data_IF_344803133185
#
_entry.id   IF_344803133185
#
_cell.length_a   1.000
_cell.length_b   1.000
_cell.length_c   1.000
_cell.angle_alpha   90.00
_cell.angle_beta   90.00
_cell.angle_gamma   90.00
#
_symmetry.space_group_name_H-M   'P 1'
#
loop_
_entity.id
_entity.type
_entity.pdbx_description
1 polymer ?
#
# COMPACT_ATOMS: atom_id res chain seq x y z
N UNK A 1 -16.99 -14.99 -4.02
CA UNK A 1 -16.36 -16.77 -3.23
C UNK A 1 -17.24 -16.52 -1.77
N UNK A 2 -16.33 -15.62 -0.98
CA UNK A 2 -16.88 -15.81 0.49
C UNK A 2 -18.09 -15.39 0.92
N UNK A 3 -18.99 -14.81 0.63
CA UNK A 3 -20.07 -14.30 0.84
C UNK A 3 -21.39 -15.84 0.85
N UNK A 4 -20.69 -15.90 -0.62
CA UNK A 4 -21.87 -17.31 -0.83
C UNK A 4 -21.18 -17.88 -0.03
N UNK A 5 -19.97 -18.81 0.49
CA UNK A 5 -19.80 -19.72 1.06
C UNK A 5 -20.05 -19.52 2.48
N UNK A 6 -20.10 -18.55 3.28
CA UNK A 6 -20.95 -18.12 4.49
C UNK A 6 -22.13 -17.97 4.38
N UNK A 7 -23.14 -17.92 3.01
CA UNK A 7 -24.17 -17.65 3.11
C UNK A 7 -24.79 -19.67 3.08
N UNK A 8 -23.99 -20.17 2.30
CA UNK A 8 -24.20 -22.03 2.41
C UNK A 8 -24.02 -22.39 3.81
N UNK A 9 -22.76 -21.59 4.36
CA UNK A 9 -22.44 -21.99 5.92
C UNK A 9 -23.61 -22.26 6.68
N UNK A 10 -24.01 -20.90 6.84
CA UNK A 10 -25.07 -20.61 7.63
C UNK A 10 -26.56 -21.79 7.04
N UNK A 11 -26.53 -21.64 5.85
CA UNK A 11 -28.02 -22.53 5.93
C UNK A 11 -28.04 -24.23 6.16
N UNK A 12 -26.54 -24.50 6.07
CA UNK A 12 -26.12 -25.76 6.70
C UNK A 12 -26.31 -25.73 8.14
N UNK A 13 -26.25 -24.46 8.90
CA UNK A 13 -26.15 -24.72 10.20
C UNK A 13 -27.43 -24.57 10.89
N UNK A 14 -28.12 -23.71 10.35
CA UNK A 14 -29.76 -23.50 10.53
C UNK A 14 -30.64 -24.80 10.14
N UNK A 15 -30.22 -25.57 8.66
CA UNK A 15 -30.58 -26.93 8.74
C UNK A 15 -30.55 -27.97 9.16
N UNK A 16 -29.50 -28.17 9.67
CA UNK A 16 -28.77 -29.33 10.98
C UNK A 16 -29.14 -28.91 12.41
N UNK A 17 -29.86 -27.77 12.82
CA UNK A 17 -30.16 -27.38 13.95
C UNK A 17 -28.95 -27.27 14.93
N UNK A 18 -27.97 -26.68 14.25
CA UNK A 18 -26.66 -26.42 15.55
C UNK A 18 -27.07 -25.62 16.99
N UNK A 19 -26.28 -26.54 17.93
CA UNK A 19 -26.24 -25.87 19.69
C UNK A 19 -26.23 -24.76 19.06
N UNK A 20 -26.39 -24.07 20.48
CA UNK A 20 -25.71 -22.61 20.47
C UNK A 20 -24.06 -22.76 21.02
N UNK A 21 -23.30 -23.49 21.50
CA UNK A 21 -22.17 -23.91 21.99
C UNK A 21 -21.68 -23.90 20.37
N UNK A 22 -22.23 -24.79 19.53
CA UNK A 22 -21.42 -24.91 18.07
C UNK A 22 -21.56 -23.99 17.08
N UNK A 23 -22.81 -22.96 17.26
CA UNK A 23 -22.48 -21.61 16.82
C UNK A 23 -21.61 -20.98 16.94
N UNK A 24 -21.12 -20.76 18.52
CA UNK A 24 -20.21 -19.82 19.33
C UNK A 24 -18.63 -20.57 18.92
N UNK A 25 -18.31 -21.26 18.73
CA UNK A 25 -17.48 -22.11 18.27
C UNK A 25 -17.30 -22.12 16.73
N UNK A 26 -18.44 -21.72 16.11
CA UNK A 26 -18.57 -21.37 14.65
C UNK A 26 -17.98 -19.93 14.29
N UNK A 27 -18.23 -19.35 15.56
CA UNK A 27 -17.31 -17.65 15.31
C UNK A 27 -16.09 -17.53 15.46
N UNK A 28 -15.74 -18.82 16.39
CA UNK A 28 -14.19 -18.36 17.59
C UNK A 28 -13.74 -18.47 15.97
N UNK A 29 -14.04 -19.90 15.32
CA UNK A 29 -13.35 -21.03 14.21
C UNK A 29 -13.19 -20.03 13.12
N UNK A 30 -13.80 -19.18 12.46
CA UNK A 30 -14.10 -18.38 11.90
C UNK A 30 -12.87 -17.28 11.75
N UNK A 31 -12.99 -16.74 12.72
CA UNK A 31 -12.11 -15.67 13.68
C UNK A 31 -10.91 -15.97 13.43
N UNK A 32 -10.59 -17.42 14.15
CA UNK A 32 -9.46 -17.89 14.40
C UNK A 32 -8.57 -18.19 12.89
N UNK A 33 -9.22 -18.76 12.02
CA UNK A 33 -8.88 -18.86 10.06
C UNK A 33 -9.07 -17.61 9.61
N UNK A 34 -9.38 -16.60 10.30
CA UNK A 34 -9.47 -15.29 9.33
C UNK A 34 -8.12 -14.82 10.17
N UNK A 35 -8.16 -14.94 11.32
CA UNK A 35 -6.45 -13.90 11.71
C UNK A 35 -5.16 -15.40 11.31
N UNK A 36 -5.47 -16.19 11.25
CA UNK A 36 -4.52 -17.66 11.11
C UNK A 36 -3.75 -17.73 9.63
N UNK A 37 -4.93 -18.10 9.11
CA UNK A 37 -4.93 -18.29 7.77
C UNK A 37 -5.06 -17.30 6.49
N UNK A 38 -6.29 -16.69 6.06
CA UNK A 38 -6.67 -15.36 5.47
C UNK A 38 -5.59 -14.53 5.57
N UNK A 39 -5.32 -14.15 6.28
CA UNK A 39 -4.50 -12.70 7.08
C UNK A 39 -3.21 -12.45 6.20
N UNK A 40 -2.68 -14.13 6.71
CA UNK A 40 -1.12 -13.70 6.17
C UNK A 40 -1.05 -14.58 5.12
N UNK A 41 -1.98 -15.43 4.85
CA UNK A 41 -2.05 -15.40 3.21
C UNK A 41 -2.40 -14.37 2.20
N UNK A 42 -3.41 -13.61 2.79
CA UNK A 42 -3.75 -12.28 1.79
C UNK A 42 -2.64 -11.05 2.05
N UNK A 43 -1.27 -11.53 2.99
CA UNK A 43 -0.70 -10.27 3.33
C UNK A 43 -0.80 -9.44 3.83
N UNK A 44 -1.90 -9.41 4.66
CA UNK A 44 -2.44 -8.18 5.79
C UNK A 44 -2.40 -8.68 7.06
N UNK A 45 -1.17 -9.33 7.37
CA UNK A 45 -1.07 -10.34 8.59
C UNK A 45 -0.61 -9.18 9.62
N UNK A 46 -0.42 -9.63 11.08
CA UNK A 46 -0.43 -9.18 12.40
C UNK A 46 0.48 -7.86 12.01
N UNK A 47 1.37 -8.13 11.34
CA UNK A 47 2.69 -6.39 11.33
C UNK A 47 1.92 -5.39 10.54
N UNK A 48 0.67 -5.57 9.62
CA UNK A 48 0.07 -4.36 9.13
C UNK A 48 -0.46 -3.81 9.63
N UNK A 49 -1.14 -4.31 10.94
CA UNK A 49 -2.36 -4.08 12.15
C UNK A 49 -1.17 -2.56 12.76
N UNK A 50 -0.23 -2.35 12.85
CA UNK A 50 0.34 -1.21 13.89
C UNK A 50 0.51 -0.33 13.45
N UNK A 51 0.26 0.36 12.20
CA UNK A 51 0.36 1.22 11.47
C UNK A 51 -0.88 2.01 10.68
N UNK A 52 -1.99 1.18 10.40
CA UNK A 52 -3.26 1.55 10.11
C UNK A 52 -4.10 1.80 10.97
N UNK A 53 -4.25 2.20 12.43
CA UNK A 53 -4.61 1.94 13.73
C UNK A 53 -4.90 0.83 14.33
N UNK A 54 -3.57 0.46 15.06
CA UNK A 54 -3.60 -0.68 16.50
C UNK A 54 -4.04 -1.81 16.22
N UNK A 55 -2.99 -2.94 16.15
CA UNK A 55 -3.28 -4.17 16.49
C UNK A 55 -4.83 -4.85 16.34
N UNK A 56 -4.68 -4.25 17.88
CA UNK A 56 -6.16 -4.21 18.67
C UNK A 56 -7.01 -4.15 18.03
N UNK A 57 -7.38 -3.25 17.09
CA UNK A 57 -8.35 -2.42 16.54
C UNK A 57 -9.10 -3.22 15.65
N UNK A 58 -7.74 -3.99 14.68
CA UNK A 58 -8.08 -4.56 13.77
C UNK A 58 -8.82 -6.21 14.06
N UNK A 59 -7.74 -6.47 15.46
CA UNK A 59 -8.04 -8.10 15.80
C UNK A 59 -9.85 -8.13 16.28
N UNK A 60 -9.97 -6.80 16.97
CA UNK A 60 -11.55 -6.85 17.68
C UNK A 60 -12.33 -6.97 16.42
N UNK A 61 -12.01 -6.01 15.67
CA UNK A 61 -13.18 -5.75 14.39
C UNK A 61 -12.89 -6.95 14.10
N UNK A 62 -12.53 -7.68 13.44
CA UNK A 62 -12.78 -8.83 13.04
C UNK A 62 -13.76 -10.32 13.87
N UNK A 63 -12.94 -10.20 14.84
CA UNK A 63 -14.14 -10.94 16.56
C UNK A 63 -15.35 -10.23 16.63
N UNK A 64 -15.82 -8.93 16.06
CA UNK A 64 -16.79 -8.53 16.26
C UNK A 64 -17.78 -9.02 14.95
N UNK A 65 -17.23 -8.79 13.62
CA UNK A 65 -17.62 -9.15 12.58
C UNK A 65 -18.36 -11.01 12.67
N UNK A 66 -17.36 -11.56 13.19
CA UNK A 66 -17.17 -13.37 13.19
C UNK A 66 -18.47 -13.51 14.42
N UNK A 67 -18.65 -12.54 15.32
CA UNK A 67 -19.67 -12.59 16.95
C UNK A 67 -21.34 -12.06 16.33
N UNK A 68 -20.90 -11.17 15.59
CA UNK A 68 -22.31 -10.47 14.68
C UNK A 68 -22.98 -11.42 13.36
N UNK A 69 -22.06 -12.58 13.13
CA UNK A 69 -22.35 -13.46 11.71
C UNK A 69 -22.97 -14.43 12.60
N UNK A 70 -22.49 -14.85 13.88
CA UNK A 70 -23.61 -16.14 14.65
C UNK A 70 -24.35 -15.61 15.38
N UNK A 71 -24.78 -14.04 16.11
CA UNK A 71 -25.86 -13.30 16.43
C UNK A 71 -26.38 -13.61 15.36
N UNK A 72 -26.84 -13.15 14.11
CA UNK A 72 -27.82 -13.50 12.91
C UNK A 72 -28.07 -14.67 12.65
N UNK A 73 -26.73 -15.52 13.05
CA UNK A 73 -27.51 -17.10 12.94
C UNK A 73 -28.47 -17.71 14.05
N UNK A 74 -28.10 -17.08 15.36
CA UNK A 74 -28.75 -17.25 16.52
C UNK A 74 -29.92 -16.90 16.52
N UNK A 75 -30.34 -15.58 15.92
CA UNK A 75 -31.67 -15.24 15.49
C UNK A 75 -32.22 -15.70 14.56
N UNK A 76 -32.41 -16.02 13.73
CA UNK A 76 -32.65 -16.78 12.46
C UNK A 76 -33.14 -17.99 13.27
N UNK A 77 -32.52 -18.91 13.85
CA UNK A 77 -32.96 -20.03 14.45
C UNK A 77 -34.27 -20.26 15.55
N UNK A 78 -34.30 -18.54 15.87
CA UNK A 78 -35.46 -18.51 16.47
C UNK A 78 -36.69 -18.24 15.63
N UNK A 79 -36.68 -17.82 14.85
CA UNK A 79 -37.85 -17.72 13.82
C UNK A 79 -37.95 -18.47 12.59
N UNK A 80 -36.76 -19.21 12.55
CA UNK A 80 -37.16 -20.90 11.95
C UNK A 80 -37.61 -21.57 13.01
N UNK A 81 -37.56 -21.95 14.29
CA UNK A 81 -37.68 -23.03 15.20
C UNK A 81 -39.64 -22.58 15.39
N UNK A 82 -40.29 -21.16 15.23
CA UNK A 82 -41.50 -21.21 15.05
C UNK A 82 -42.27 -21.31 13.75
N UNK A 83 -41.33 -21.58 12.94
CA UNK A 83 -42.35 -21.75 11.15
C UNK A 83 -42.60 -23.29 11.52
N UNK A 84 -42.02 -24.36 11.52
CA UNK A 84 -41.73 -25.24 11.32
C UNK A 84 -42.77 -26.72 12.01
N UNK A 85 -44.38 -25.95 12.80
CA UNK A 85 -45.32 -26.52 12.92
C UNK A 85 -46.69 -26.49 12.13
N UNK A 86 -46.73 -26.52 10.82
CA UNK A 86 -47.73 -26.69 10.31
C UNK A 86 -47.85 -27.77 9.55
N UNK A 87 -48.43 -29.32 9.41
CA UNK A 87 -48.70 -30.31 8.57
C UNK A 87 -49.10 -31.45 9.52
N UNK A 88 -50.44 -32.19 9.81
CA UNK A 88 -51.48 -32.77 10.36
C UNK A 88 -51.12 -34.37 10.56
N UNK A 89 -51.46 -34.92 11.48
CA UNK A 89 -52.04 -36.14 12.04
C UNK A 89 -51.33 -37.40 11.84
N UNK A 90 -50.91 -37.73 12.35
CA UNK A 90 -50.70 -39.37 13.34
C UNK A 90 -49.77 -39.97 13.96
N UNK A 91 -50.04 -40.33 15.17
CA UNK A 91 -49.83 -41.36 15.71
C UNK A 91 -48.12 -41.49 16.79
N UNK A 92 -48.42 -41.88 18.37
CA UNK A 92 -47.45 -41.37 18.65
C UNK A 92 -45.60 -42.08 19.54
N UNK A 93 -44.90 -41.52 19.60
CA UNK A 93 -43.82 -42.31 21.03
C UNK A 93 -42.62 -40.98 20.99
N UNK A 94 -42.85 -40.62 22.35
CA UNK A 94 -41.64 -40.07 23.11
C UNK A 94 -41.20 -38.68 22.59
N UNK A 95 -42.01 -37.63 23.14
CA UNK A 95 -41.35 -36.73 22.68
C UNK A 95 -40.77 -36.37 24.33
N UNK A 96 -38.97 -36.17 23.85
CA UNK A 96 -38.23 -34.89 24.91
C UNK A 96 -38.50 -33.64 24.82
N UNK A 97 -39.26 -33.39 25.56
CA UNK A 97 -39.93 -31.96 25.78
C UNK A 97 -38.28 -30.99 25.38
N UNK A 98 -38.37 -30.45 24.76
CA UNK A 98 -37.17 -29.16 24.28
C UNK A 98 -38.10 -27.81 24.87
N UNK A 99 -37.32 -27.30 25.95
CA UNK A 99 -38.34 -26.43 26.41
C UNK A 99 -37.91 -25.31 25.33
N UNK A 100 -38.56 -24.44 25.57
CA UNK A 100 -38.78 -23.36 24.65
C UNK A 100 -37.34 -22.40 25.24
N UNK A 101 -36.71 -22.09 24.28
CA UNK A 101 -35.41 -21.13 24.79
C UNK A 101 -35.83 -19.66 25.58
N UNK A 102 -35.82 -20.03 26.61
CA UNK A 102 -35.86 -18.50 27.62
C UNK A 102 -36.04 -17.44 27.33
N UNK A 103 -37.12 -16.62 27.10
CA UNK A 103 -36.97 -15.37 26.65
C UNK A 103 -35.39 -14.67 26.81
N UNK A 104 -34.57 -14.66 28.13
CA UNK A 104 -33.75 -14.61 28.76
C UNK A 104 -32.34 -14.92 27.94
N UNK A 105 -32.30 -15.81 26.90
CA UNK A 105 -31.40 -16.60 26.20
C UNK A 105 -31.42 -15.59 25.04
N UNK A 106 -32.52 -15.67 24.40
CA UNK A 106 -32.54 -14.71 23.03
C UNK A 106 -32.56 -13.32 23.47
N UNK A 107 -32.88 -12.51 24.74
CA UNK A 107 -31.98 -11.38 24.79
C UNK A 107 -30.88 -11.48 25.10
N UNK A 108 -30.05 -12.37 26.29
CA UNK A 108 -29.29 -12.26 26.11
C UNK A 108 -27.61 -12.18 24.73
N UNK A 109 -28.30 -12.99 23.71
CA UNK A 109 -27.51 -13.46 22.65
C UNK A 109 -28.19 -11.85 21.65
N UNK A 110 -29.32 -11.31 21.64
CA UNK A 110 -28.75 -10.06 20.84
C UNK A 110 -28.27 -8.78 21.21
N UNK A 111 -28.20 -9.33 22.70
CA UNK A 111 -27.43 -8.11 23.30
C UNK A 111 -26.25 -8.32 23.26
N UNK A 112 -25.48 -9.38 22.94
CA UNK A 112 -23.83 -9.18 23.28
C UNK A 112 -23.64 -9.04 21.39
N UNK A 113 -24.45 -9.61 20.29
CA UNK A 113 -24.50 -8.98 19.39
C UNK A 113 -24.26 -7.15 18.98
N UNK A 114 -25.51 -6.79 19.53
CA UNK A 114 -26.05 -5.19 19.57
C UNK A 114 -24.19 -4.17 20.65
N UNK A 115 -23.97 -5.26 21.47
CA UNK A 115 -23.54 -4.60 22.10
C UNK A 115 -21.63 -4.46 22.05
N UNK A 116 -21.28 -5.51 20.97
CA UNK A 116 -19.94 -5.76 20.68
C UNK A 116 -19.57 -4.50 19.64
N UNK A 117 -20.37 -4.23 18.74
CA UNK A 117 -20.21 -2.92 17.74
C UNK A 117 -19.71 -1.29 18.50
N UNK A 118 -20.40 -1.34 19.33
CA UNK A 118 -20.53 0.30 20.23
C UNK A 118 -19.38 -0.15 21.19
N UNK A 119 -18.76 -1.51 21.86
CA UNK A 119 -17.86 -1.92 22.67
C UNK A 119 -16.39 -2.23 21.89
N UNK A 120 -16.06 -2.70 20.78
CA UNK A 120 -15.09 -2.24 19.85
C UNK A 120 -14.83 -1.06 19.57
N UNK A 121 -16.41 -0.21 18.96
CA UNK A 121 -15.99 1.42 18.43
C UNK A 121 -15.38 2.09 19.26
N UNK A 122 -16.09 1.82 20.78
CA UNK A 122 -15.56 2.69 22.21
C UNK A 122 -14.12 2.36 22.14
N UNK A 123 -13.99 1.12 22.68
CA UNK A 123 -12.53 0.75 22.58
C UNK A 123 -11.36 1.37 21.11
N UNK A 124 -11.51 1.28 19.84
CA UNK A 124 -10.74 1.98 19.09
C UNK A 124 -11.18 3.49 19.37
N UNK A 125 -11.41 4.15 20.17
CA UNK A 125 -11.80 6.01 20.25
C UNK A 125 -11.02 5.88 21.38
N UNK A 126 -10.68 5.00 22.15
CA UNK A 126 -9.52 5.11 23.61
C UNK A 126 -8.91 4.33 24.04
N UNK A 127 -8.40 3.92 22.67
CA UNK A 127 -6.82 3.31 22.39
C UNK A 127 -5.88 4.32 22.62
N UNK A 128 -4.93 4.19 23.42
CA UNK A 128 -3.63 5.59 23.47
C UNK A 128 -2.94 4.57 22.21
N UNK A 129 -3.16 5.85 21.19
CA UNK A 129 -2.37 5.64 19.73
C UNK A 129 -0.52 6.83 20.73
N UNK A 130 -0.04 5.62 20.14
CA UNK A 130 1.56 6.64 20.52
C UNK A 130 1.72 7.56 19.66
N UNK A 131 1.53 8.67 20.17
CA UNK A 131 1.74 10.23 19.09
C UNK A 131 2.86 10.14 19.28
N UNK A 132 4.05 10.09 18.16
CA UNK A 132 5.36 10.98 18.23
C UNK A 132 4.75 11.87 17.73
N UNK A 133 6.30 12.79 18.25
CA UNK A 133 6.40 14.13 17.71
C UNK A 133 6.39 14.70 16.73
N UNK A 134 5.26 15.60 16.04
CA UNK A 134 4.90 15.75 14.74
C UNK A 134 5.75 17.04 14.65
N UNK A 135 7.01 16.58 13.93
CA UNK A 135 8.11 17.52 12.84
C UNK A 135 7.69 18.27 11.98
N UNK A 136 7.26 19.49 12.40
CA UNK A 136 6.57 20.55 10.48
C UNK A 136 8.62 21.03 10.41
N UNK A 137 8.87 20.67 9.07
CA UNK A 137 9.34 21.36 8.09
C UNK A 137 8.67 23.09 7.65
N UNK A 138 9.91 24.23 8.22
CA UNK A 138 9.14 25.31 7.81
C UNK A 138 9.29 25.60 6.01
N UNK A 139 9.11 26.13 5.58
CA UNK A 139 8.77 26.97 4.13
C UNK A 139 10.45 28.03 4.16
N UNK A 140 11.36 26.94 3.41
CA UNK A 140 12.99 28.12 3.06
C UNK A 140 12.36 29.19 3.16
N UNK A 141 11.72 29.48 1.91
CA UNK A 141 10.94 31.01 1.36
C UNK A 141 9.92 31.77 2.27
N UNK A 142 9.83 31.57 3.40
CA UNK A 142 8.87 32.18 4.57
C UNK A 142 10.27 32.99 5.31
N UNK A 143 9.71 34.55 5.27
CA UNK A 143 10.40 35.26 5.94
C UNK A 143 9.97 34.69 7.78
N UNK A 144 11.33 34.14 8.45
CA UNK A 144 11.21 34.36 9.82
C UNK A 144 10.63 35.67 10.39
N UNK A 145 9.60 35.35 11.54
CA UNK A 145 9.57 36.59 12.45
C UNK A 145 11.17 36.59 13.43
N UNK A 146 12.15 37.77 13.13
CA UNK A 146 13.64 37.27 13.94
C UNK A 146 13.49 37.77 14.87
N UNK A 147 13.09 36.79 15.69
CA UNK A 147 13.43 36.94 17.49
C UNK A 147 15.14 37.01 17.60
N UNK A 148 15.50 37.77 18.18
CA UNK A 148 16.95 37.75 18.69
C UNK A 148 17.48 37.01 18.44
N UNK A 149 18.71 37.72 18.44
CA UNK A 149 20.33 36.61 18.24
C UNK A 149 20.57 35.97 19.12
N UNK A 150 20.62 34.75 18.57
CA UNK A 150 21.14 33.33 19.48
C UNK A 150 22.52 33.04 18.39
N UNK A 151 23.46 32.27 19.18
CA UNK A 151 25.13 32.10 18.04
C UNK A 151 24.44 31.02 16.78
N UNK A 152 24.83 31.34 15.93
CA UNK A 152 24.83 30.69 14.31
C UNK A 152 25.43 29.27 14.83
N UNK A 153 24.55 27.95 14.88
CA UNK A 153 24.94 26.65 14.53
C UNK A 153 24.58 26.34 13.64
N UNK A 154 25.30 25.82 12.88
CA UNK A 154 24.85 25.34 11.17
C UNK A 154 24.19 23.90 11.91
N UNK A 155 22.59 23.78 11.61
CA UNK A 155 21.66 22.84 11.62
C UNK A 155 20.44 23.45 11.70
N UNK A 156 19.34 22.99 10.57
CA UNK A 156 18.21 23.27 10.25
C UNK A 156 17.27 23.75 11.71
N UNK A 157 17.30 24.57 11.69
CA UNK A 157 16.60 24.63 13.25
C UNK A 157 14.99 24.27 13.40
N UNK A 158 14.91 23.23 13.69
CA UNK A 158 13.32 22.61 14.08
C UNK A 158 12.93 23.11 15.00
N UNK A 159 11.87 23.84 14.50
CA UNK A 159 10.72 24.69 15.75
C UNK A 159 9.27 23.83 15.93
N UNK A 160 9.65 23.22 16.95
CA UNK A 160 8.11 22.78 17.21
C UNK A 160 7.33 24.27 18.10
N UNK A 161 6.38 24.37 17.06
CA UNK A 161 5.48 25.12 17.22
C UNK A 161 4.16 24.87 18.01
N UNK A 162 3.47 24.99 19.09
CA UNK A 162 1.75 25.18 19.51
C UNK A 162 1.93 26.69 19.32
N UNK A 163 0.60 26.72 18.09
CA UNK A 163 -0.68 27.48 18.30
C UNK A 163 0.07 28.59 16.55
N UNK A 164 -1.37 28.70 16.18
CA UNK A 164 -1.58 29.49 14.88
C UNK A 164 -1.77 30.73 14.69
N UNK A 165 -1.04 31.34 13.69
CA UNK A 165 -1.78 32.96 13.25
C UNK A 165 -1.67 32.84 11.74
N UNK A 166 -2.69 33.36 11.10
CA UNK A 166 -3.20 33.88 9.84
C UNK A 166 -2.59 34.20 8.85
N UNK A 167 -1.92 34.50 7.41
CA UNK A 167 -1.47 35.19 6.92
C UNK A 167 -1.81 36.35 5.96
N UNK A 168 -0.85 37.34 6.14
CA UNK A 168 -1.56 38.51 5.08
C UNK A 168 -0.31 38.57 3.71
N UNK A 169 -0.71 38.47 2.39
CA UNK A 169 -0.18 37.56 1.50
C UNK A 169 0.92 38.52 0.54
N UNK A 170 1.62 37.98 -0.34
CA UNK A 170 1.85 38.57 -1.18
C UNK A 170 2.35 37.55 -2.41
N UNK A 171 1.52 37.58 -3.35
CA UNK A 171 1.38 36.35 -4.88
C UNK A 171 3.01 36.41 -5.23
N UNK A 172 3.11 34.46 -4.90
CA UNK A 172 3.77 34.28 -5.83
C UNK A 172 2.90 33.32 -6.87
N UNK A 173 4.05 32.59 -7.91
CA UNK A 173 3.29 31.95 -8.44
C UNK A 173 2.76 30.59 -8.19
N UNK A 174 1.41 30.52 -8.49
CA UNK A 174 0.39 29.52 -8.50
C UNK A 174 1.15 28.18 -8.53
N UNK A 175 0.90 27.44 -7.36
CA UNK A 175 1.23 26.35 -7.03
C UNK A 175 0.85 25.23 -8.05
N UNK A 176 1.48 24.66 -8.77
CA UNK A 176 0.89 22.96 -9.81
C UNK A 176 -0.43 22.50 -8.58
N UNK A 177 -1.13 22.15 -9.31
CA UNK A 177 -2.51 21.83 -8.34
C UNK A 177 -1.72 20.22 -7.07
N UNK A 178 -1.41 20.37 -5.94
CA UNK A 178 -1.41 19.19 -5.32
C UNK A 178 -1.80 18.07 -5.63
N UNK A 179 -3.49 17.98 -5.98
CA UNK A 179 -4.04 17.28 -6.01
C UNK A 179 -3.66 16.20 -7.54
N UNK A 180 -3.48 15.29 -6.98
CA UNK A 180 -3.07 14.49 -8.36
C UNK A 180 -4.25 14.37 -9.07
N UNK A 181 -3.77 14.37 -10.84
CA UNK A 181 -4.56 13.88 -11.92
C UNK A 181 -5.81 12.69 -11.43
N UNK A 182 -7.09 12.73 -11.63
CA UNK A 182 -7.97 11.46 -11.91
C UNK A 182 -7.16 9.90 -12.31
N UNK A 183 -7.90 9.49 -11.20
CA UNK A 183 -7.18 7.89 -12.03
C UNK A 183 -7.16 7.55 -13.13
N UNK A 184 -6.37 7.10 -13.54
CA UNK A 184 -6.27 6.47 -15.21
C UNK A 184 -7.17 5.29 -15.19
N UNK A 185 -8.39 5.06 -16.07
CA UNK A 185 -8.69 4.03 -16.53
C UNK A 185 -7.30 3.07 -17.00
N UNK A 186 -7.01 2.05 -16.52
CA UNK A 186 -5.75 1.46 -16.27
C UNK A 186 -6.38 0.13 -17.37
N UNK A 187 -6.06 -0.10 -18.72
CA UNK A 187 -6.51 -1.61 -19.36
C UNK A 187 -6.08 -2.84 -18.60
N UNK A 188 -7.45 -3.47 -17.86
CA UNK A 188 -6.99 -5.19 -17.04
C UNK A 188 -7.25 -5.64 -18.62
N UNK A 189 -6.89 -6.83 -18.44
CA UNK A 189 -7.02 -8.39 -18.87
C UNK A 189 -8.33 -8.55 -18.10
N UNK A 190 -8.90 -9.84 -18.71
CA UNK A 190 -10.63 -10.92 -18.21
C UNK A 190 -9.79 -11.08 -16.51
N UNK A 191 -8.63 -11.29 -16.43
CA UNK A 191 -7.90 -11.89 -14.51
C UNK A 191 -7.85 -10.58 -14.02
N UNK A 192 -7.96 -9.15 -14.28
CA UNK A 192 -7.95 -8.23 -13.63
C UNK A 192 -6.30 -7.53 -13.68
N UNK A 193 -5.46 -8.35 -14.70
CA UNK A 193 -3.71 -8.02 -14.53
C UNK A 193 -4.05 -6.53 -15.80
N UNK A 194 -2.83 -5.79 -14.85
CA UNK A 194 -2.76 -4.78 -16.00
C UNK A 194 -2.28 -4.48 -17.56
N UNK A 195 -2.78 -3.77 -18.48
CA UNK A 195 -2.35 -4.65 -20.04
C UNK A 195 -0.96 -3.41 -19.77
N UNK A 196 -0.04 -3.70 -20.48
CA UNK A 196 1.47 -3.05 -20.31
C UNK A 196 1.42 -1.79 -21.25
N UNK A 197 2.47 -1.36 -21.46
CA UNK A 197 2.20 0.04 -21.91
C UNK A 197 1.80 0.04 -22.99
N UNK A 198 1.43 0.72 -23.71
CA UNK A 198 0.25 0.94 -25.44
C UNK A 198 1.23 1.34 -26.44
N UNK A 199 2.89 1.00 -26.23
CA UNK A 199 3.63 0.91 -27.02
C UNK A 199 3.71 0.09 -28.58
N UNK A 200 3.21 0.44 -29.36
CA UNK A 200 3.33 -0.17 -30.53
C UNK A 200 4.71 -1.33 -31.36
N UNK A 201 4.48 -2.80 -31.50
CA UNK A 201 5.61 -3.30 -31.88
C UNK A 201 6.21 -2.46 -33.36
N UNK A 202 7.52 -2.24 -32.77
CA UNK A 202 8.34 -1.73 -33.90
C UNK A 202 8.69 0.37 -33.63
N UNK A 203 7.63 0.35 -32.71
CA UNK A 203 8.04 2.10 -32.16
C UNK A 203 9.16 1.94 -31.48
N UNK A 204 10.71 2.76 -31.44
CA UNK A 204 11.01 3.01 -30.43
C UNK A 204 10.55 3.65 -28.92
N UNK A 205 11.28 3.00 -28.02
CA UNK A 205 10.83 3.50 -26.40
C UNK A 205 11.40 4.92 -26.71
N UNK A 206 10.22 6.10 -25.98
CA UNK A 206 11.15 7.56 -25.92
C UNK A 206 12.14 7.65 -24.58
N UNK A 207 13.08 8.80 -24.86
CA UNK A 207 13.91 8.33 -23.67
C UNK A 207 13.59 8.22 -22.43
N UNK A 208 12.33 9.69 -22.11
CA UNK A 208 11.36 9.46 -20.98
C UNK A 208 10.03 9.26 -21.77
N UNK A 209 9.81 8.40 -20.46
CA UNK A 209 7.87 7.54 -21.07
C UNK A 209 7.09 8.45 -20.27
N UNK A 210 6.01 9.19 -21.34
CA UNK A 210 4.86 10.13 -21.11
C UNK A 210 4.23 9.34 -19.61
N UNK A 211 3.72 10.22 -18.98
CA UNK A 211 3.28 9.43 -17.06
C UNK A 211 2.50 8.92 -17.84
N UNK A 212 1.75 8.79 -18.70
CA UNK A 212 0.20 8.21 -19.21
C UNK A 212 0.46 6.95 -19.60
N UNK A 213 2.08 6.53 -20.45
CA UNK A 213 2.40 5.39 -21.14
C UNK A 213 3.23 4.77 -19.78
N UNK A 214 3.84 5.34 -18.69
CA UNK A 214 4.10 4.43 -17.91
C UNK A 214 3.92 3.38 -16.97
N UNK A 215 4.55 2.94 -17.23
CA UNK A 215 4.32 1.21 -16.68
C UNK A 215 3.47 0.97 -15.60
N UNK A 216 2.24 0.32 -15.13
CA UNK A 216 1.74 -0.09 -14.02
C UNK A 216 2.11 -1.21 -13.40
N UNK A 217 2.39 -1.53 -12.32
CA UNK A 217 2.26 -2.93 -11.16
C UNK A 217 1.56 -2.73 -10.36
N UNK A 218 0.14 -3.26 -10.24
CA UNK A 218 -0.29 -3.28 -8.48
C UNK A 218 -0.89 -4.80 -8.31
N UNK A 219 -0.91 -5.19 -7.21
CA UNK A 219 -1.55 -6.22 -6.81
C UNK A 219 -3.02 -5.96 -5.59
N UNK A 220 -3.26 -4.98 -5.67
CA UNK A 220 -4.62 -4.50 -5.10
C UNK A 220 -5.83 -5.11 -5.92
N UNK A 221 -6.76 -5.64 -5.35
CA UNK A 221 -7.34 -6.43 -5.85
C UNK A 221 -9.05 -5.56 -6.01
N UNK A 222 -8.95 -4.55 -4.46
CA UNK A 222 -9.85 -3.88 -4.55
C UNK A 222 -9.58 -2.60 -4.52
N UNK A 223 -8.65 -1.69 -5.80
CA UNK A 223 -8.04 -0.78 -6.31
C UNK A 223 -6.66 0.37 -5.08
N UNK A 224 -6.40 1.23 -6.14
CA UNK A 224 -5.19 1.80 -5.22
C UNK A 224 -6.04 2.56 -3.85
N UNK A 225 -5.40 2.76 -2.90
CA UNK A 225 -5.36 3.14 -1.44
C UNK A 225 -6.09 4.79 -2.08
N UNK A 226 -6.94 5.24 -1.27
CA UNK A 226 -7.54 6.89 -1.14
C UNK A 226 -7.03 7.67 -0.15
N UNK A 227 -5.83 8.23 -0.30
CA UNK A 227 -4.47 9.13 0.53
C UNK A 227 -5.10 10.57 0.31
N UNK A 228 -5.74 11.03 1.33
CA UNK A 228 -5.58 12.78 1.76
C UNK A 228 -4.28 13.43 2.01
N UNK A 229 -3.59 14.61 1.87
CA UNK A 229 -2.57 15.07 1.74
C UNK A 229 -3.05 15.85 3.89
N UNK A 230 -4.33 16.37 3.89
CA UNK A 230 -5.02 16.57 5.07
C UNK A 230 -4.25 15.66 6.30
N UNK A 231 -4.40 14.55 6.21
CA UNK A 231 -4.41 13.47 7.04
C UNK A 231 -2.96 12.88 6.64
N UNK A 232 -2.27 12.57 5.51
CA UNK A 232 -1.17 11.89 5.70
C UNK A 232 0.19 12.19 6.32
N UNK A 233 0.52 11.27 7.02
CA UNK A 233 2.15 11.14 7.89
C UNK A 233 2.82 10.39 7.21
N UNK A 234 3.98 10.73 6.98
CA UNK A 234 4.99 9.82 6.88
C UNK A 234 5.81 9.36 8.27
N UNK A 235 5.73 8.20 8.73
CA UNK A 235 6.38 7.81 10.19
C UNK A 235 7.92 7.33 9.83
N UNK A 236 8.48 7.71 10.92
CA UNK A 236 10.04 7.46 10.84
C UNK A 236 10.66 7.23 12.18
N UNK A 237 10.57 5.69 12.20
CA UNK A 237 10.29 4.91 13.47
C UNK A 237 11.67 3.87 13.56
N UNK A 238 11.76 3.21 14.82
CA UNK A 238 12.84 1.99 14.70
C UNK A 238 13.82 2.15 15.96
N UNK A 239 14.99 1.63 14.96
CA UNK A 239 15.92 2.00 15.92
C UNK A 239 17.08 3.52 15.04
N UNK A 240 16.22 4.44 15.28
CA UNK A 240 16.93 5.50 15.11
C UNK A 240 17.29 6.34 16.66
N UNK A 241 17.43 7.32 16.61
CA UNK A 241 18.01 8.62 17.59
C UNK A 241 16.79 9.18 18.27
N UNK A 242 15.37 9.46 17.21
CA UNK A 242 13.98 9.75 17.76
C UNK A 242 13.23 9.54 16.88
N UNK A 243 12.06 8.85 17.25
CA UNK A 243 11.03 8.48 16.03
C UNK A 243 10.46 10.20 15.92
N UNK A 244 9.99 10.17 14.57
CA UNK A 244 8.91 11.28 14.54
C UNK A 244 8.55 10.86 13.08
N UNK A 245 6.98 11.73 13.09
CA UNK A 245 6.11 12.06 12.12
C UNK A 245 6.02 13.49 11.51
N UNK A 246 6.08 13.14 9.67
CA UNK A 246 6.16 14.60 9.36
C UNK A 246 5.05 14.37 8.16
N UNK A 247 4.29 15.68 7.91
CA UNK A 247 3.38 16.05 6.98
C UNK A 247 3.92 16.06 5.64
N UNK A 248 3.00 15.91 4.59
CA UNK A 248 3.21 16.38 3.57
C UNK A 248 4.08 17.46 2.86
N UNK A 249 3.40 18.98 3.87
CA UNK A 249 4.06 20.00 3.49
C UNK A 249 5.32 19.92 4.31
N UNK A 250 5.65 19.30 5.22
CA UNK A 250 7.30 19.69 5.62
C UNK A 250 8.00 18.50 4.47
N UNK A 251 7.23 17.42 4.91
CA UNK A 251 8.38 16.28 3.24
C UNK A 251 8.86 17.63 2.01
N UNK A 252 7.93 18.36 1.81
CA UNK A 252 7.90 19.21 0.39
C UNK A 252 9.40 20.47 0.84
N UNK A 253 9.00 20.83 1.75
CA UNK A 253 10.34 21.87 2.35
C UNK A 253 11.87 21.56 2.74
N UNK A 254 11.69 20.27 2.28
CA UNK A 254 12.85 19.17 2.97
C UNK A 254 13.70 19.84 1.51
N UNK A 255 15.33 19.61 1.30
CA UNK A 255 15.77 19.73 0.24
C UNK A 255 15.62 18.86 -0.70
N UNK A 256 15.01 19.37 -2.05
CA UNK A 256 14.93 17.92 -3.05
C UNK A 256 15.75 17.71 -3.86
N UNK A 257 15.87 16.75 -4.55
CA UNK A 257 16.57 15.82 -5.71
C UNK A 257 15.63 15.39 -6.66
N UNK A 258 15.92 16.18 -7.64
CA UNK A 258 15.62 15.61 -9.25
C UNK A 258 16.65 14.18 -9.59
N UNK A 259 16.24 13.43 -10.54
CA UNK A 259 16.63 12.20 -11.06
C UNK A 259 16.34 11.60 -12.28
N UNK A 260 16.54 11.52 -13.05
CA UNK A 260 16.44 10.44 -14.37
C UNK A 260 16.06 9.64 -13.82
N UNK A 261 15.52 8.18 -13.82
CA UNK A 261 15.82 6.95 -13.43
C UNK A 261 14.55 5.75 -14.18
N UNK A 262 14.86 4.57 -14.63
CA UNK A 262 14.03 3.93 -15.31
C UNK A 262 13.81 2.65 -14.30
N UNK A 263 12.28 2.34 -13.98
CA UNK A 263 12.33 1.41 -13.30
C UNK A 263 11.88 0.34 -14.54
N UNK A 264 12.00 -0.63 -13.37
CA UNK A 264 12.05 -2.26 -14.34
C UNK A 264 11.10 -2.93 -13.67
N UNK A 265 10.20 -3.75 -13.86
CA UNK A 265 9.91 -5.08 -13.46
C UNK A 265 10.32 -6.50 -13.01
N UNK A 266 10.58 -6.98 -12.37
CA UNK A 266 11.42 -8.30 -12.03
C UNK A 266 10.71 -9.29 -13.46
N UNK A 267 9.21 -9.13 -13.71
CA UNK A 267 8.67 -10.13 -14.82
C UNK A 267 8.78 -8.97 -16.18
N UNK A 268 9.83 -8.42 -16.65
CA UNK A 268 10.39 -7.55 -17.36
C UNK A 268 10.82 -8.88 -18.38
N UNK A 269 10.20 -9.80 -19.57
CA UNK A 269 11.17 -10.71 -19.79
C UNK A 269 11.25 -10.31 -21.09
N UNK A 270 12.70 -9.68 -21.61
CA UNK A 270 13.25 -9.22 -23.03
C UNK A 270 13.02 -10.76 -23.83
N UNK A 271 13.35 -11.30 -23.03
CA UNK A 271 13.64 -12.76 -24.44
C UNK A 271 11.78 -13.40 -24.54
N UNK A 272 10.68 -12.90 -24.14
CA UNK A 272 9.71 -13.66 -24.38
C UNK A 272 8.54 -12.15 -24.13
N UNK A 273 8.66 -11.72 -25.19
CA UNK A 273 7.63 -10.77 -25.84
C UNK A 273 6.51 -10.21 -25.56
N UNK A 274 5.84 -11.71 -26.13
CA UNK A 274 4.68 -12.32 -26.45
C UNK A 274 4.23 -12.79 -24.97
N UNK A 275 4.47 -12.65 -24.35
CA UNK A 275 3.75 -13.18 -22.63
C UNK A 275 3.15 -12.03 -22.02
N UNK A 276 1.56 -11.63 -22.72
CA UNK A 276 1.36 -10.71 -22.26
C UNK A 276 0.39 -11.27 -20.65
N UNK A 277 0.18 -10.53 -19.57
CA UNK A 277 0.49 -9.10 -19.36
C UNK A 277 1.94 -8.70 -19.16
N UNK A 278 2.70 -10.18 -19.09
CA UNK A 278 3.96 -9.62 -18.52
C UNK A 278 5.01 -9.67 -20.12
N UNK A 279 6.42 -9.86 -19.93
CA UNK A 279 7.12 -9.80 -21.42
C UNK A 279 7.77 -8.41 -21.09
N UNK A 280 8.04 -8.08 -22.71
CA UNK A 280 9.05 -6.71 -22.38
C UNK A 280 8.68 -5.13 -22.20
N UNK A 281 7.55 -4.64 -21.80
CA UNK A 281 7.32 -3.99 -21.81
C UNK A 281 6.87 -3.38 -20.36
N UNK A 282 7.29 -4.15 -19.42
CA UNK A 282 7.29 -3.43 -17.74
C UNK A 282 9.10 -2.52 -17.38
N UNK A 283 8.97 -1.70 -18.14
CA UNK A 283 10.13 -0.99 -18.24
C UNK A 283 9.40 0.60 -18.47
N UNK A 284 9.86 1.40 -17.75
CA UNK A 284 9.90 2.98 -18.22
C UNK A 284 10.53 3.66 -17.49
N UNK A 285 10.60 5.01 -18.00
CA UNK A 285 12.64 5.89 -17.46
C UNK A 285 11.59 7.38 -17.41
N UNK A 286 11.59 8.02 -16.22
CA UNK A 286 11.09 9.32 -16.20
C UNK A 286 12.00 9.86 -14.85
N UNK A 287 11.53 11.15 -14.89
CA UNK A 287 12.16 12.05 -14.00
C UNK A 287 11.44 11.86 -12.62
N UNK A 288 12.06 12.32 -11.51
CA UNK A 288 11.69 12.18 -10.22
C UNK A 288 12.31 12.99 -9.59
N UNK A 289 11.14 13.60 -8.53
CA UNK A 289 11.69 14.69 -7.23
C UNK A 289 11.72 14.21 -6.36
N UNK A 290 12.19 14.50 -5.32
CA UNK A 290 11.79 13.99 -4.11
C UNK A 290 13.28 14.37 -2.70
N UNK A 291 12.74 13.85 -1.62
CA UNK A 291 13.48 13.96 -0.59
C UNK A 291 14.54 12.95 -0.76
N UNK A 292 15.80 12.88 -0.09
CA UNK A 292 16.91 11.71 0.01
C UNK A 292 16.37 10.83 1.32
N UNK A 293 16.58 9.39 1.12
CA UNK A 293 15.72 8.99 2.42
C UNK A 293 16.98 9.35 3.62
N UNK A 294 18.19 9.18 3.18
CA UNK A 294 19.14 9.45 4.62
C UNK A 294 18.41 10.42 5.07
N UNK A 295 18.29 11.88 4.38
CA UNK A 295 17.74 13.22 4.89
C UNK A 295 16.80 13.12 5.83
N UNK A 296 15.42 12.13 5.32
CA UNK A 296 14.58 11.81 6.05
C UNK A 296 14.88 11.26 7.64
N UNK A 297 15.84 10.52 7.54
CA UNK A 297 16.17 9.28 8.75
C UNK A 297 17.11 10.08 9.52
N UNK A 298 17.90 11.59 8.70
CA UNK A 298 18.53 12.46 9.69
C UNK A 298 17.39 13.42 10.75
N UNK A 299 16.37 13.97 10.03
CA UNK A 299 15.55 13.85 10.82
C UNK A 299 14.87 13.28 12.37
N UNK A 300 14.92 11.68 12.02
CA UNK A 300 14.56 11.13 12.95
C UNK A 300 16.21 10.94 14.12
N UNK A 301 17.33 11.60 13.71
CA UNK A 301 18.26 11.52 14.70
C UNK A 301 19.00 10.45 14.03
N UNK A 302 19.19 9.85 12.67
CA UNK A 302 19.57 8.71 12.06
C UNK A 302 19.91 7.49 12.48
N UNK A 303 19.93 6.40 11.63
CA UNK A 303 19.81 5.21 12.48
C UNK A 303 21.03 4.62 12.91
N UNK A 304 20.56 4.05 13.85
CA UNK A 304 21.57 3.80 15.34
C UNK A 304 22.91 2.90 14.75
N UNK A 305 24.57 2.00 15.03
CA UNK A 305 25.44 1.76 14.32
C UNK A 305 24.87 0.42 14.24
N UNK A 306 24.28 0.04 15.17
CA UNK A 306 23.31 -1.67 14.86
C UNK A 306 22.49 -1.83 13.59
N UNK A 307 21.87 -0.70 13.13
CA UNK A 307 20.67 -0.35 11.83
C UNK A 307 21.36 -1.72 10.90
N UNK A 308 20.63 -2.54 11.00
CA UNK A 308 20.75 -3.65 9.46
C UNK A 308 19.29 -3.47 8.12
N UNK A 309 18.49 -3.04 8.58
CA UNK A 309 17.70 -3.05 7.11
C UNK A 309 16.59 -1.15 7.62
N UNK A 310 15.99 -0.95 6.28
CA UNK A 310 15.19 0.15 6.12
C UNK A 310 13.89 -0.71 6.21
N UNK A 311 12.98 -1.08 6.72
CA UNK A 311 11.17 -1.90 6.35
C UNK A 311 10.65 -0.59 6.23
N UNK A 312 10.05 -0.75 4.39
CA UNK A 312 8.93 0.14 4.65
C UNK A 312 7.86 -0.20 4.30
N UNK A 313 6.99 0.50 5.14
CA UNK A 313 5.13 0.18 5.00
C UNK A 313 3.98 0.99 4.43
N UNK A 314 3.49 0.63 3.10
CA UNK A 314 2.75 1.38 2.41
C UNK A 314 0.84 1.04 2.92
N UNK A 315 0.30 2.04 2.27
CA UNK A 315 -1.21 1.97 2.73
C UNK A 315 -2.13 0.92 2.46
N UNK A 316 -1.81 0.20 1.16
CA UNK A 316 -2.17 -1.25 0.65
C UNK A 316 -1.42 -2.45 1.20
N UNK A 317 -1.00 -2.04 2.65
CA UNK A 317 -0.40 -3.37 3.19
C UNK A 317 0.91 -3.89 2.66
N UNK A 318 1.12 -3.34 1.57
CA UNK A 318 2.68 -3.69 0.97
C UNK A 318 3.72 -3.18 1.74
N UNK A 319 4.65 -4.01 1.75
CA UNK A 319 5.99 -4.16 2.49
C UNK A 319 7.07 -4.33 1.85
N UNK A 320 7.98 -3.88 2.10
CA UNK A 320 9.27 -4.14 1.65
C UNK A 320 10.74 -3.35 2.13
N UNK A 321 11.55 -4.14 2.46
CA UNK A 321 12.94 -3.95 3.10
C UNK A 321 13.92 -3.62 1.86
N UNK A 322 15.16 -2.68 2.64
CA UNK A 322 16.18 -2.84 2.09
C UNK A 322 17.97 -2.78 3.00
N UNK A 323 18.59 -3.38 2.84
CA UNK A 323 19.81 -3.17 3.86
C UNK A 323 19.70 -1.45 4.03
N UNK A 324 20.65 -1.56 5.07
CA UNK A 324 20.50 -0.05 5.65
C UNK A 324 21.53 0.95 4.57
N UNK A 325 22.69 0.13 4.07
CA UNK A 325 23.61 1.20 2.99
C UNK A 325 23.43 1.31 2.00
N UNK A 326 22.11 0.37 1.52
CA UNK A 326 21.40 0.79 -0.16
C UNK A 326 20.17 1.74 0.05
N UNK A 327 19.94 1.56 1.84
CA UNK A 327 18.62 2.91 1.98
C UNK A 327 19.20 4.49 2.01
N UNK A 328 20.64 4.09 2.24
CA UNK A 328 21.81 5.39 2.89
C UNK A 328 22.26 5.63 1.35
N UNK A 329 21.90 4.69 0.40
CA UNK A 329 22.19 5.43 -0.88
C UNK A 329 21.86 6.91 -1.29
N UNK A 330 23.30 8.05 -1.44
CA UNK A 330 22.51 9.43 -1.81
C UNK A 330 21.56 9.32 -3.00
N UNK A 331 21.23 7.90 -3.91
CA UNK A 331 20.33 8.03 -4.72
C UNK A 331 19.13 7.72 -4.06
N UNK A 332 19.18 7.28 -3.02
CA UNK A 332 17.42 6.01 -3.06
C UNK A 332 16.75 7.71 -2.46
N UNK A 333 15.52 7.56 -2.63
CA UNK A 333 14.47 9.09 -2.60
C UNK A 333 13.16 8.43 -2.42
N UNK A 334 12.72 9.54 -1.65
CA UNK A 334 10.92 9.38 -1.45
C UNK A 334 10.55 10.42 -1.97
N UNK A 335 10.06 10.16 -3.33
CA UNK A 335 9.70 10.94 -4.41
C UNK A 335 8.04 11.28 -4.03
N UNK A 336 7.56 12.83 -4.49
CA UNK A 336 6.68 12.96 -4.65
C UNK A 336 6.49 13.38 -5.78
N UNK A 337 6.90 13.70 -7.15
CA UNK A 337 6.85 14.50 -7.77
C UNK A 337 7.63 12.98 -8.81
N UNK A 338 6.52 13.16 -10.49
CA UNK A 338 7.31 12.34 -11.33
C UNK A 338 6.85 13.43 -12.95
N UNK A 339 8.33 13.41 -13.70
CA UNK A 339 8.01 14.16 -14.69
C UNK A 339 7.37 15.47 -14.63
N UNK A 340 8.11 16.28 -13.74
CA UNK A 340 7.37 17.78 -13.41
C UNK A 340 6.52 18.00 -12.43
N UNK A 341 5.30 16.46 -12.68
CA UNK A 341 4.00 16.64 -11.83
C UNK A 341 3.95 15.89 -10.85
N UNK A 342 3.11 16.56 -9.80
CA UNK A 342 2.24 15.45 -8.83
C UNK A 342 2.45 14.21 -9.17
N UNK A 343 2.47 13.21 -8.20
CA UNK A 343 2.42 11.91 -8.70
C UNK A 343 1.23 11.11 -9.12
N UNK A 344 0.92 10.72 -9.94
CA UNK A 344 -0.27 9.70 -10.16
C UNK A 344 -1.02 8.88 -9.38
N UNK A 345 -1.81 8.60 -8.74
CA UNK A 345 -2.52 7.68 -7.64
C UNK A 345 -2.08 6.31 -8.06
N UNK A 346 -1.79 5.91 -9.37
CA UNK A 346 -1.66 4.31 -9.35
C UNK A 346 0.18 4.62 -9.33
N UNK A 347 0.76 5.80 -9.48
CA UNK A 347 2.36 5.35 -9.01
C UNK A 347 3.08 5.81 -7.80
N UNK A 348 1.83 5.82 -6.64
CA UNK A 348 2.16 6.05 -5.56
C UNK A 348 1.96 7.41 -4.88
N UNK A 349 1.00 8.03 -5.51
CA UNK A 349 0.45 9.90 -4.47
C UNK A 349 -0.09 9.13 -3.48
N UNK A 350 0.78 10.05 -1.95
CA UNK A 350 1.66 11.14 -2.50
C UNK A 350 2.68 10.94 -2.36
N UNK A 351 3.79 9.92 -1.99
CA UNK A 351 4.68 9.65 -1.93
C UNK A 351 5.62 7.92 -2.47
N UNK A 352 6.19 7.98 -2.83
CA UNK A 352 6.69 6.72 -3.19
C UNK A 352 8.84 6.37 -2.97
N UNK A 353 8.81 5.06 -2.61
CA UNK A 353 9.98 4.57 -2.54
C UNK A 353 11.28 4.59 -4.12
N UNK A 354 11.68 5.32 -4.50
CA UNK A 354 12.82 5.24 -5.63
C UNK A 354 14.81 4.66 -5.13
N UNK A 355 14.20 3.39 -5.49
CA UNK A 355 15.86 2.45 -5.23
C UNK A 355 16.60 2.32 -6.52
N UNK A 356 17.74 2.92 -6.45
CA UNK A 356 18.24 2.81 -7.19
C UNK A 356 18.99 1.14 -7.79
N UNK A 357 19.09 0.47 -8.75
CA UNK A 357 19.44 -0.53 -8.70
C UNK A 357 19.09 -1.66 -8.56
N UNK A 358 17.55 -1.44 -8.10
CA UNK A 358 17.02 -2.56 -8.11
C UNK A 358 15.20 -2.77 -8.75
N UNK A 359 14.66 -3.64 -8.65
CA UNK A 359 13.51 -3.78 -9.61
C UNK A 359 12.30 -3.51 -9.14
N UNK A 360 11.48 -3.03 -9.68
CA UNK A 360 9.88 -2.45 -9.27
C UNK A 360 9.44 -2.49 -7.46
N UNK A 361 9.70 -4.19 -7.71
CA UNK A 361 9.34 -4.83 -6.32
C UNK A 361 9.84 -3.87 -4.73
N UNK A 362 10.93 -3.44 -5.16
CA UNK A 362 11.78 -2.72 -3.92
C UNK A 362 10.99 -1.38 -3.81
N UNK A 363 10.52 -0.92 -4.62
CA UNK A 363 9.98 0.60 -5.00
C UNK A 363 8.58 1.04 -4.55
N UNK A 364 8.78 0.77 -3.26
CA UNK A 364 7.02 0.81 -2.90
C UNK A 364 5.93 2.20 -2.98
N UNK A 365 5.11 1.55 -3.29
CA UNK A 365 4.12 3.18 -3.38
C UNK A 365 2.99 3.26 -1.83
N UNK A 366 2.51 4.62 -2.34
CA UNK A 366 1.69 4.77 -0.72
C UNK A 366 2.60 4.90 0.27
N UNK A 367 3.75 5.13 0.65
CA UNK A 367 4.45 4.76 1.60
C UNK A 367 4.07 5.69 2.58
N UNK A 368 3.85 4.97 3.86
CA UNK A 368 2.82 5.76 4.92
C UNK A 368 4.50 5.58 6.16
N UNK A 369 5.37 4.82 6.36
CA UNK A 369 6.59 4.45 7.14
C UNK A 369 7.73 3.80 6.64
N UNK A 370 8.53 4.58 7.27
CA UNK A 370 9.99 3.89 7.17
C UNK A 370 10.94 4.03 8.54
N UNK A 371 11.10 2.32 8.57
CA UNK A 371 11.19 1.54 10.06
C UNK A 371 12.75 1.21 9.72
N UNK A 372 13.59 1.83 10.53
CA UNK A 372 14.99 0.79 10.72
C UNK A 372 14.88 -0.09 11.80
N UNK A 373 15.39 -1.41 11.29
CA UNK A 373 16.18 -2.60 12.01
C UNK A 373 17.16 -2.82 12.37
N UNK A 374 17.46 -3.50 13.39
CA UNK A 374 18.61 -3.99 14.20
C UNK A 374 18.74 -5.41 13.09
N UNK A 375 17.67 -5.48 12.71
CA UNK A 375 17.87 -7.10 11.79
C UNK A 375 17.11 -7.05 10.49
N UNK A 376 17.33 -7.99 9.96
CA UNK A 376 16.85 -8.40 8.72
C UNK A 376 15.18 -8.63 8.61
N UNK A 377 14.48 -7.93 7.66
CA UNK A 377 13.30 -7.98 7.34
C UNK A 377 12.69 -8.73 6.62
N UNK A 378 12.11 -10.05 6.83
CA UNK A 378 11.06 -10.47 5.41
C UNK A 378 9.88 -9.85 4.98
N UNK A 379 9.69 -9.21 4.20
CA UNK A 379 8.94 -8.66 3.26
C UNK A 379 7.92 -9.24 2.51
N UNK A 380 7.23 -8.70 2.05
CA UNK A 380 6.11 -9.29 1.58
C UNK A 380 6.46 -10.66 0.16
N UNK A 381 7.44 -9.91 -0.71
CA UNK A 381 8.00 -11.18 -1.40
C UNK A 381 8.60 -11.83 -0.96
N UNK A 382 9.84 -11.64 0.26
CA UNK A 382 10.50 -12.03 0.76
C UNK A 382 10.00 -13.84 1.59
N UNK A 383 8.81 -13.18 2.18
CA UNK A 383 7.85 -14.46 2.17
C UNK A 383 7.41 -15.45 1.34
N UNK A 384 6.94 -14.69 -0.21
CA UNK A 384 6.82 -15.98 -1.06
C UNK A 384 7.97 -16.38 -1.75
N UNK A 385 9.52 -16.46 -1.01
CA UNK A 385 10.59 -16.91 -1.67
C UNK A 385 10.87 -16.25 -2.84
N UNK A 386 10.91 -14.65 -3.30
CA UNK A 386 11.15 -13.79 -3.80
C UNK A 386 12.86 -13.55 -3.62
N UNK A 387 13.58 -13.23 -4.42
CA UNK A 387 15.10 -12.30 -4.09
C UNK A 387 14.58 -11.61 -3.37
N UNK A 388 15.70 -11.56 -2.30
CA UNK A 388 15.65 -10.46 -0.96
C UNK A 388 16.44 -8.91 -1.49
N UNK A 389 17.01 -9.13 -2.21
CA UNK A 389 17.42 -7.56 -2.71
C UNK A 389 17.02 -7.49 -3.55
N UNK A 390 16.65 -8.02 -5.12
CA UNK A 390 15.66 -7.32 -5.83
C UNK A 390 16.56 -6.88 -7.16
N UNK A 391 18.18 -6.91 -7.08
CA UNK A 391 18.86 -6.36 -8.12
C UNK A 391 18.62 -6.25 -9.35
N UNK A 392 18.50 -5.57 -10.39
CA UNK A 392 18.40 -5.70 -11.71
C UNK A 392 19.62 -5.65 -12.27
N UNK A 393 19.16 -6.70 -13.21
CA UNK A 393 20.40 -7.16 -13.97
C UNK A 393 20.43 -6.70 -15.25
N UNK A 394 21.66 -6.74 -15.76
CA UNK A 394 22.13 -6.05 -17.62
C UNK A 394 20.97 -6.94 -18.22
N UNK A 395 20.19 -5.54 -19.59
CA UNK A 395 19.20 -5.95 -20.15
C UNK A 395 19.35 -5.56 -21.20
N UNK A 396 18.83 -5.80 -22.68
CA UNK A 396 18.40 -5.27 -23.75
C UNK A 396 17.69 -5.54 -24.43
N UNK A 397 16.80 -5.16 -25.41
CA UNK A 397 16.19 -5.25 -26.62
C UNK A 397 16.09 -4.19 -27.85
N UNK A 398 15.31 -5.37 -28.72
CA UNK A 398 15.42 -4.41 -30.29
C UNK A 398 13.93 -3.81 -30.19
N UNK A 399 13.89 -2.76 -30.31
CA UNK A 399 12.61 -2.19 -30.38
C UNK A 399 12.14 -1.80 -31.70
N UNK A 400 13.29 -1.75 -32.82
CA UNK A 400 12.35 -1.57 -33.77
C UNK A 400 13.44 -2.19 -34.82
N UNK A 401 13.48 -3.11 -35.67
CA UNK A 401 11.94 -3.34 -36.43
C UNK A 401 10.83 -4.09 -35.67
N UNK A 402 9.82 -3.76 -35.57
CA UNK A 402 8.56 -4.92 -35.37
C UNK A 402 9.12 -6.31 -35.43
N UNK A 403 8.97 -7.34 -34.47
CA UNK A 403 9.12 -8.73 -34.73
C UNK A 403 8.46 -9.27 -36.04
N UNK A 404 8.94 -10.20 -36.72
CA UNK A 404 9.14 -10.83 -38.07
C UNK A 404 8.43 -9.65 -39.10
N UNK A 405 8.87 -8.39 -39.44
CA UNK A 405 9.15 -7.41 -40.21
C UNK A 405 9.68 -7.73 -41.16
N UNK A 406 8.95 -7.89 -42.25
CA UNK A 406 10.08 -7.90 -43.72
C UNK A 406 10.68 -6.93 -44.20
N UNK A 407 11.95 -6.85 -44.22
CA UNK A 407 12.29 -5.58 -44.78
C UNK A 407 13.17 -5.74 -46.25
N UNK A 408 13.11 -4.64 -46.83
CA UNK A 408 13.15 -4.47 -48.33
C UNK A 408 14.93 -4.54 -47.91
N UNK A 409 16.00 -5.06 -49.20
CA UNK A 409 17.34 -5.17 -49.18
C UNK A 409 17.74 -3.42 -49.20
N UNK A 410 18.85 -3.29 -48.46
CA UNK A 410 19.68 -2.03 -48.14
C UNK A 410 20.04 -1.99 -46.86
N UNK A 411 20.66 -0.40 -46.49
CA UNK A 411 20.71 -0.01 -44.96
C UNK A 411 19.21 0.28 -44.38
N UNK A 412 19.36 0.12 -43.07
CA UNK A 412 18.30 0.11 -41.74
C UNK A 412 18.51 1.05 -41.18
N UNK A 413 18.43 2.15 -41.01
CA UNK A 413 18.14 3.02 -39.76
C UNK A 413 16.99 3.31 -38.85
N UNK A 414 17.35 2.44 -37.31
CA UNK A 414 16.36 2.57 -36.68
C UNK A 414 16.29 4.54 -36.63
N UNK A 415 15.13 4.66 -36.53
CA UNK A 415 14.56 6.56 -35.56
C UNK A 415 15.53 7.12 -34.73
N UNK A 416 16.44 7.24 -33.93
CA UNK A 416 16.87 7.61 -33.22
C UNK A 416 15.99 8.70 -32.35
N UNK A 417 15.54 8.96 -31.52
CA UNK A 417 14.54 10.26 -30.90
C UNK A 417 15.41 11.44 -31.50
N UNK A 418 14.63 12.39 -31.73
CA UNK A 418 15.23 13.33 -32.61
C UNK A 418 15.84 14.40 -31.12
N UNK A 419 17.03 13.99 -30.76
CA UNK A 419 17.57 16.26 -30.58
C UNK A 419 19.10 15.88 -29.96
N UNK A 420 20.18 16.67 -30.13
CA UNK A 420 21.60 16.49 -29.83
C UNK A 420 22.43 15.66 -29.86
N UNK A 421 22.98 15.48 -30.79
CA UNK A 421 24.92 15.31 -31.17
C UNK A 421 25.52 13.97 -29.83
N UNK A 422 25.00 12.72 -30.68
CA UNK A 422 25.96 11.81 -29.87
C UNK A 422 25.64 10.26 -30.32
N UNK A 423 26.55 9.07 -30.33
CA UNK A 423 27.13 8.58 -31.07
C UNK A 423 26.15 7.82 -31.84
N UNK A 424 26.31 7.24 -32.86
CA UNK A 424 25.60 6.56 -33.86
C UNK A 424 25.81 4.71 -33.91
N UNK A 425 24.66 4.15 -33.52
CA UNK A 425 25.28 2.52 -33.59
C UNK A 425 24.56 2.33 -34.95
N UNK A 426 25.94 1.82 -35.90
CA UNK A 426 25.73 1.20 -37.20
C UNK A 426 25.48 -0.01 -37.04
N UNK A 427 24.51 -0.44 -37.57
CA UNK A 427 24.16 -2.09 -37.28
C UNK A 427 24.91 -2.42 -39.54
N UNK A 428 25.97 -3.32 -39.81
CA UNK A 428 26.53 -3.65 -40.47
C UNK A 428 26.15 -5.23 -40.85
N UNK A 429 25.13 -5.88 -42.13
CA UNK A 429 25.46 -6.93 -41.93
C UNK A 429 26.39 -8.13 -42.48
#
# INVERSE_FOLDING_TARGET
>A
GMLLALAVLGAVALRHGWSTRTLAGLGLGLWLLTMVVVLPLTGAGFFALDLLAGTVATVTGYLAVALAYVATLGLARLFTGTAITRGPLHAPSDSVKRAPPSRRGALVLAGTATAAFPAAYLAQRWVPKASLPHLVVPDPQQPFASGGLGPVNAHPTVVASRDAVTPVGTRLAAPGTLEPPPARKLPRDNDGALMPSGRQPGELAPLLTATDDFYVVTKNAAGDPPLDLRTWRLRIDGDVGRPVEIDYASLRNLPAVEVTKTLECISNFVAKCELVPFGCDLISTARWKGARVRDLLALAGGPRADAVSLATFAADEFTTALPIDVALNPDTLLAYEMNGQVLPREHGYPARMLVPGRYGMKNAKWVLALRVLDHDFIDWYGQRGWSKTGVVKTMTRIDSPAPAATLPPGEHRGQAPERGTSPRATCTR
#
